data_IF_209197816991
#
_entry.id   IF_209197816991
#
_cell.length_a   1.000
_cell.length_b   1.000
_cell.length_c   1.000
_cell.angle_alpha   90.00
_cell.angle_beta   90.00
_cell.angle_gamma   90.00
#
_symmetry.space_group_name_H-M   'P 1'
#
loop_
_entity.id
_entity.type
_entity.pdbx_description
1 polymer ?
#
# COMPACT_ATOMS: atom_id res chain seq x y z
N UNK A 1 15.24 0.70 -14.43
CA UNK A 1 14.50 1.17 -13.64
C UNK A 1 15.22 -0.07 -12.58
N UNK A 2 15.87 0.81 -11.15
CA UNK A 2 15.93 -0.20 -10.13
C UNK A 2 15.39 -1.33 -9.54
N UNK A 3 15.44 -2.40 -9.10
CA UNK A 3 14.94 -3.22 -8.95
C UNK A 3 14.01 -3.10 -7.02
N UNK A 4 14.54 -2.24 -6.36
CA UNK A 4 14.09 -1.14 -5.39
C UNK A 4 13.10 0.04 -5.72
N UNK A 5 13.07 0.13 -7.27
CA UNK A 5 11.98 1.51 -7.52
C UNK A 5 10.99 0.40 -7.69
N UNK A 6 10.45 -1.09 -8.27
CA UNK A 6 9.40 -1.44 -8.98
C UNK A 6 9.01 -2.11 -7.01
N UNK A 7 10.08 -2.40 -6.25
CA UNK A 7 9.09 -2.77 -4.73
C UNK A 7 8.71 -1.44 -4.52
N UNK A 8 9.38 -0.64 -4.25
CA UNK A 8 8.88 0.26 -3.95
C UNK A 8 7.49 1.06 -3.88
N UNK A 9 7.21 0.83 -5.26
CA UNK A 9 5.91 1.19 -6.24
C UNK A 9 4.64 0.05 -5.63
N UNK A 10 5.20 -1.26 -5.57
CA UNK A 10 4.09 -2.05 -5.09
C UNK A 10 3.89 -2.00 -3.76
N UNK A 11 4.72 -1.74 -2.77
CA UNK A 11 4.21 -1.79 -1.45
C UNK A 11 3.42 -0.64 -0.72
N UNK A 12 3.31 0.61 -2.06
CA UNK A 12 2.51 1.19 -1.55
C UNK A 12 1.21 0.84 -2.23
N UNK A 13 0.97 -0.02 -3.40
CA UNK A 13 0.31 0.11 -4.85
C UNK A 13 -0.93 -0.90 -3.82
N UNK A 14 -0.30 -1.57 -3.30
CA UNK A 14 -0.57 -3.60 -2.25
C UNK A 14 -1.37 -2.94 -0.98
N UNK A 15 -0.20 -2.35 -0.08
CA UNK A 15 -0.47 -2.26 1.05
C UNK A 15 -1.44 -0.58 1.40
N UNK A 16 -1.69 0.38 0.72
CA UNK A 16 -2.28 1.70 0.62
C UNK A 16 -1.40 2.74 1.97
N UNK A 17 -0.50 1.98 2.16
CA UNK A 17 0.54 3.28 3.68
C UNK A 17 0.62 4.30 3.21
N UNK A 18 0.17 5.64 3.81
CA UNK A 18 0.53 6.81 3.17
C UNK A 18 2.57 6.87 3.29
N UNK A 19 2.71 7.46 2.89
CA UNK A 19 4.30 8.55 2.85
C UNK A 19 4.93 8.72 4.19
N UNK A 20 4.12 9.11 4.91
CA UNK A 20 4.05 9.42 6.24
C UNK A 20 4.30 8.01 7.20
N UNK A 21 3.57 7.21 7.09
CA UNK A 21 3.54 5.93 7.84
C UNK A 21 5.01 5.10 6.89
N UNK A 22 4.80 5.13 6.01
CA UNK A 22 6.05 4.35 5.64
C UNK A 22 7.57 4.74 6.06
N UNK A 23 7.65 6.52 6.49
CA UNK A 23 8.83 6.54 6.56
C UNK A 23 8.80 5.89 8.19
N UNK A 24 7.83 5.65 8.89
CA UNK A 24 7.88 5.14 10.44
C UNK A 24 8.03 3.91 10.76
N UNK A 25 8.15 3.19 9.36
CA UNK A 25 8.03 1.53 9.26
C UNK A 25 8.90 0.83 9.97
N UNK A 26 8.86 0.03 10.56
CA UNK A 26 10.00 -0.75 11.32
C UNK A 26 9.81 -2.16 10.65
N UNK A 27 10.89 -2.80 10.75
CA UNK A 27 10.94 -4.40 10.45
C UNK A 27 10.02 -5.42 11.28
N UNK A 28 10.13 -4.86 12.35
CA UNK A 28 9.32 -5.61 13.62
C UNK A 28 7.85 -5.21 13.62
N UNK A 29 7.59 -4.05 13.05
CA UNK A 29 6.31 -4.05 12.27
C UNK A 29 5.35 -5.10 11.75
N UNK A 30 6.33 -5.65 10.96
CA UNK A 30 5.62 -6.78 10.10
C UNK A 30 5.25 -7.65 10.40
N UNK A 31 4.32 -8.77 10.56
CA UNK A 31 4.62 -9.83 11.01
C UNK A 31 3.87 -10.65 9.89
N UNK A 32 4.76 -11.93 9.66
CA UNK A 32 4.61 -12.91 8.36
C UNK A 32 3.88 -13.22 8.64
N UNK A 33 3.46 -14.13 9.96
CA UNK A 33 2.80 -15.42 10.29
C UNK A 33 1.25 -14.99 10.32
N UNK A 34 1.40 -13.87 10.69
CA UNK A 34 -0.18 -13.26 11.04
C UNK A 34 -0.75 -12.76 9.42
N UNK A 35 0.05 -12.41 8.82
CA UNK A 35 0.21 -11.38 7.73
C UNK A 35 -0.58 -9.99 7.62
N UNK A 36 -0.04 -9.51 8.85
CA UNK A 36 -0.76 -8.05 8.98
C UNK A 36 0.93 -6.87 9.31
N UNK A 37 0.18 -6.02 9.33
CA UNK A 37 1.52 -4.68 9.54
C UNK A 37 0.51 -3.83 10.20
N UNK A 38 1.63 -3.75 11.47
CA UNK A 38 0.75 -2.56 12.58
C UNK A 38 1.62 -1.28 12.18
N UNK A 39 0.70 -0.20 12.36
CA UNK A 39 0.76 1.01 12.30
C UNK A 39 0.76 1.58 13.20
N UNK A 40 1.72 2.42 14.37
CA UNK A 40 1.46 3.06 15.23
C UNK A 40 0.66 4.51 14.96
N UNK A 41 -0.17 4.68 16.11
CA UNK A 41 -1.11 5.77 15.78
C UNK A 41 -0.43 7.22 16.32
N UNK A 42 0.85 7.41 16.59
CA UNK A 42 1.63 8.96 16.69
C UNK A 42 2.17 9.43 15.37
N UNK A 43 2.24 7.79 14.48
CA UNK A 43 2.41 8.20 13.12
C UNK A 43 1.12 8.15 12.11
N UNK A 44 0.41 7.68 12.60
CA UNK A 44 -1.15 8.09 11.29
C UNK A 44 -1.14 9.09 11.22
N UNK A 45 -2.36 9.69 10.32
CA UNK A 45 -3.19 11.07 10.53
C UNK A 45 -4.47 11.08 11.04
N UNK A 46 -5.01 9.87 11.64
CA UNK A 46 -5.83 10.10 12.66
C UNK A 46 -5.65 9.93 14.15
N UNK A 47 -3.96 9.77 14.62
CA UNK A 47 -3.94 9.46 15.75
C UNK A 47 -4.45 7.98 16.22
N UNK A 48 -4.66 6.96 15.68
CA UNK A 48 -5.01 5.63 16.01
C UNK A 48 -4.27 4.87 15.56
N UNK A 49 -3.67 3.61 16.22
CA UNK A 49 -2.90 2.21 15.83
C UNK A 49 -4.21 1.58 14.63
N UNK A 50 -3.05 1.19 14.01
CA UNK A 50 -3.92 0.53 12.55
C UNK A 50 -3.13 -1.11 12.34
N UNK A 51 -4.33 -1.91 11.91
CA UNK A 51 -3.77 -3.26 11.48
C UNK A 51 -4.18 -3.29 10.02
N UNK A 52 -3.06 -3.42 9.28
CA UNK A 52 -3.60 -3.58 8.04
C UNK A 52 -2.76 -5.29 7.10
N UNK A 53 -3.76 -5.41 6.64
CA UNK A 53 -3.60 -6.96 5.10
C UNK A 53 -1.96 -6.90 4.65
N UNK A 54 -1.06 -7.61 5.24
CA UNK A 54 -0.03 -8.20 4.44
C UNK A 54 -0.43 -9.29 3.24
N UNK A 55 -0.72 -8.54 1.75
CA UNK A 55 -0.67 -10.04 0.93
C UNK A 55 1.04 -10.72 0.21
N UNK A 56 0.30 -12.31 0.78
CA UNK A 56 1.35 -13.06 0.40
C UNK A 56 2.12 -12.44 -0.70
N UNK A 57 2.13 -11.97 -1.62
CA UNK A 57 3.14 -11.69 -2.46
C UNK A 57 3.83 -10.82 -2.20
N UNK A 58 3.75 -9.45 -1.63
CA UNK A 58 4.37 -8.74 -1.06
C UNK A 58 5.36 -8.99 0.23
N UNK A 59 5.18 -10.45 0.59
CA UNK A 59 5.73 -11.32 1.76
C UNK A 59 6.75 -11.86 1.08
N UNK A 60 6.59 -12.13 -0.18
CA UNK A 60 7.83 -13.07 -1.22
C UNK A 60 8.64 -11.85 -1.66
N UNK A 61 8.17 -10.80 -1.68
CA UNK A 61 8.80 -9.62 -2.23
C UNK A 61 10.05 -9.62 -1.26
N UNK A 62 9.46 -8.87 0.03
CA UNK A 62 9.78 -8.51 1.02
C UNK A 62 11.42 -9.60 1.62
N UNK A 63 10.59 -10.86 1.25
CA UNK A 63 11.75 -12.09 1.31
C UNK A 63 12.81 -12.10 0.65
N UNK A 64 12.76 -12.13 -0.70
CA UNK A 64 13.49 -11.63 -1.84
C UNK A 64 14.50 -10.69 -2.11
N UNK A 65 14.10 -9.70 -1.01
CA UNK A 65 14.92 -8.54 -0.65
C UNK A 65 15.95 -8.62 0.69
N UNK A 66 15.64 -9.69 1.01
CA UNK A 66 16.10 -10.11 2.30
C UNK A 66 16.05 -8.96 3.49
N UNK A 67 14.56 -8.27 3.75
CA UNK A 67 14.39 -7.68 4.20
C UNK A 67 14.61 -7.95 6.11
N UNK A 68 14.16 -9.47 6.04
CA UNK A 68 14.02 -10.17 7.59
C UNK A 68 15.62 -10.43 7.67
N UNK A 69 16.22 -9.86 7.06
CA UNK A 69 18.25 -10.33 7.41
C UNK A 69 18.54 -9.16 8.65
N UNK A 70 17.80 -8.13 8.63
CA UNK A 70 18.33 -6.64 9.37
C UNK A 70 17.78 -6.59 10.40
N UNK A 71 18.23 -5.99 11.76
CA UNK A 71 17.52 -5.59 12.60
C UNK A 71 16.27 -5.22 12.77
N UNK A 72 15.20 -5.90 13.64
CA UNK A 72 13.74 -5.47 13.60
C UNK A 72 13.73 -3.79 13.94
N UNK A 73 14.58 -3.38 14.75
CA UNK A 73 14.41 -1.83 15.12
C UNK A 73 14.86 -0.89 14.07
N UNK A 74 15.32 -1.65 12.86
CA UNK A 74 15.47 -0.81 11.65
C UNK A 74 14.22 -0.42 10.96
N UNK A 75 14.31 0.64 10.23
CA UNK A 75 13.39 1.31 9.28
C UNK A 75 13.22 0.75 8.15
N UNK A 76 11.87 -0.10 7.57
CA UNK A 76 12.29 -0.27 6.12
C UNK A 76 12.77 0.03 5.21
N UNK A 77 12.67 1.88 5.19
CA UNK A 77 12.93 2.39 4.01
C UNK A 77 13.96 3.58 4.42
N UNK A 78 15.24 3.22 4.80
CA UNK A 78 16.06 4.34 5.02
C UNK A 78 16.97 4.80 4.03
N UNK A 79 18.74 4.72 3.94
CA UNK A 79 19.26 5.17 2.72
C UNK A 79 19.30 4.23 1.47
N UNK A 80 18.99 4.98 0.15
CA UNK A 80 18.88 4.71 -0.96
C UNK A 80 17.58 3.50 -0.74
N UNK A 81 16.64 3.51 0.13
CA UNK A 81 15.11 3.01 0.03
C UNK A 81 15.45 1.70 0.56
N UNK A 82 16.84 1.47 1.13
CA UNK A 82 17.41 -0.19 1.75
C UNK A 82 16.87 -0.02 3.22
N UNK A 83 16.53 -0.97 4.08
CA UNK A 83 16.36 -1.09 5.42
C UNK A 83 17.51 -0.74 6.03
N UNK A 84 17.64 0.14 7.52
CA UNK A 84 18.80 0.45 8.02
C UNK A 84 18.25 1.38 9.17
N UNK A 85 18.95 1.97 10.40
CA UNK A 85 18.82 2.50 11.49
C UNK A 85 18.40 3.93 11.68
N UNK A 86 18.36 4.50 10.31
CA UNK A 86 17.81 6.00 10.22
C UNK A 86 16.82 6.22 9.65
N UNK A 87 15.98 6.78 10.37
CA UNK A 87 14.61 7.37 9.74
C UNK A 87 14.63 8.45 8.75
N UNK A 88 14.33 8.21 7.37
CA UNK A 88 14.05 9.38 6.59
C UNK A 88 12.88 10.19 6.31
N UNK A 89 12.86 11.63 5.89
CA UNK A 89 12.07 12.15 5.60
C UNK A 89 11.02 11.44 4.54
N UNK A 90 9.26 12.03 4.75
CA UNK A 90 8.37 11.18 4.06
C UNK A 90 8.46 11.67 2.79
N UNK A 91 9.32 12.91 2.25
CA UNK A 91 9.94 13.92 1.29
C UNK A 91 10.53 12.81 0.22
N UNK A 92 11.33 11.96 0.74
CA UNK A 92 12.11 11.53 -0.15
C UNK A 92 11.46 10.41 -1.17
N UNK A 93 10.32 9.82 -0.71
CA UNK A 93 8.99 8.89 -1.56
C UNK A 93 9.08 9.47 -2.86
N UNK A 94 8.25 10.61 -2.17
CA UNK A 94 7.73 12.01 -3.26
C UNK A 94 9.36 12.86 -4.35
N UNK A 95 10.15 12.60 -3.88
CA UNK A 95 11.62 13.60 -4.53
C UNK A 95 12.45 12.12 -5.59
N UNK A 96 12.09 11.27 -5.11
CA UNK A 96 12.41 10.42 -5.88
C UNK A 96 11.24 9.31 -7.10
N UNK A 97 10.46 9.57 -6.16
CA UNK A 97 9.20 9.27 -7.73
C UNK A 97 9.09 10.48 -8.48
N UNK A 98 9.20 12.12 -8.24
CA UNK A 98 9.54 13.38 -9.41
C UNK A 98 10.89 13.28 -10.01
N UNK A 99 11.62 13.11 -9.73
CA UNK A 99 13.08 13.37 -10.19
C UNK A 99 13.51 11.91 -10.86
N UNK A 100 13.35 10.77 -10.68
CA UNK A 100 13.59 9.63 -11.09
C UNK A 100 12.56 8.89 -11.77
N UNK A 101 11.65 8.12 -11.06
CA UNK A 101 10.74 7.37 -11.41
C UNK A 101 9.34 7.76 -12.42
N UNK A 102 9.30 8.74 -12.37
CA UNK A 102 8.08 9.59 -13.73
C UNK A 102 8.90 9.67 -14.96
N UNK A 103 10.18 10.23 -14.76
CA UNK A 103 11.14 10.56 -15.79
C UNK A 103 11.41 9.27 -16.64
N UNK A 104 11.88 8.09 -15.79
CA UNK A 104 12.10 6.94 -16.54
C UNK A 104 11.19 6.06 -17.21
N UNK A 105 10.42 6.33 -16.46
CA UNK A 105 8.62 5.18 -16.88
C UNK A 105 8.21 6.54 -17.78
N UNK A 106 7.87 7.57 -17.97
CA UNK A 106 7.56 8.57 -19.26
C UNK A 106 6.79 9.08 -18.88
N UNK A 107 5.93 9.27 -17.61
CA UNK A 107 4.94 9.10 -16.73
C UNK A 107 4.11 10.75 -16.90
N UNK A 108 3.04 11.35 -16.98
CA UNK A 108 3.07 12.47 -16.77
C UNK A 108 2.94 13.43 -15.43
N UNK A 109 2.98 14.08 -15.74
CA UNK A 109 3.07 14.96 -14.36
C UNK A 109 1.85 15.07 -13.58
N UNK A 110 0.65 14.74 -14.15
CA UNK A 110 -0.48 14.34 -12.74
C UNK A 110 -0.19 13.12 -12.33
N UNK A 111 0.88 12.38 -12.42
CA UNK A 111 0.80 11.03 -11.78
C UNK A 111 1.85 11.51 -10.37
N UNK A 112 1.31 11.48 -8.92
CA UNK A 112 1.77 11.60 -8.07
C UNK A 112 2.23 10.37 -7.67
N UNK A 113 3.15 10.25 -6.48
CA UNK A 113 3.73 9.20 -5.87
C UNK A 113 2.58 8.50 -5.08
N UNK A 114 1.43 8.94 -4.51
CA UNK A 114 0.23 9.05 -3.81
C UNK A 114 -0.64 7.95 -4.79
N UNK A 115 -0.67 8.67 -6.18
CA UNK A 115 -1.47 7.62 -7.14
C UNK A 115 -1.12 6.75 -7.39
N UNK A 116 -0.22 5.62 -6.81
CA UNK A 116 0.00 4.60 -6.72
C UNK A 116 -1.25 3.89 -5.85
N UNK A 117 -1.32 4.53 -4.49
CA UNK A 117 -2.27 4.23 -3.68
C UNK A 117 -3.72 4.23 -4.47
N UNK A 118 -4.08 4.79 -5.17
CA UNK A 118 -5.37 5.15 -5.41
C UNK A 118 -5.38 4.17 -6.76
N UNK A 119 -4.80 4.09 -7.58
CA UNK A 119 -5.17 2.84 -8.55
C UNK A 119 -4.65 1.28 -8.03
N UNK A 120 -4.25 1.07 -6.65
CA UNK A 120 -4.32 -0.29 -5.73
C UNK A 120 -5.58 -0.49 -5.26
N UNK A 121 -6.06 0.78 -4.68
CA UNK A 121 -7.54 0.89 -4.17
C UNK A 121 -8.87 0.60 -5.39
N UNK A 122 -8.46 0.73 -6.48
CA UNK A 122 -9.48 1.09 -8.17
C UNK A 122 -9.20 -0.51 -8.14
N UNK A 123 -7.90 -0.97 -8.38
CA UNK A 123 -7.88 -2.35 -9.34
C UNK A 123 -8.27 -3.03 -7.97
N UNK A 124 -8.07 -3.15 -6.68
CA UNK A 124 -8.97 -4.23 -5.66
C UNK A 124 -10.27 -4.33 -5.85
N UNK A 125 -10.80 -3.22 -6.00
CA UNK A 125 -12.75 -3.08 -6.26
C UNK A 125 -12.81 -3.00 -7.60
N UNK A 126 -11.85 -3.26 -8.50
CA UNK A 126 -12.45 -3.59 -9.90
C UNK A 126 -12.44 -5.86 -9.81
N UNK A 127 -11.57 -5.85 -9.31
CA UNK A 127 -11.05 -7.29 -8.98
C UNK A 127 -12.15 -7.99 -7.70
N UNK A 128 -12.86 -6.84 -7.76
CA UNK A 128 -14.72 -7.50 -6.95
C UNK A 128 -14.29 -7.89 -5.53
N UNK A 129 -12.97 -7.27 -4.70
CA UNK A 129 -12.99 -7.22 -3.01
C UNK A 129 -13.75 -6.17 -2.48
N UNK A 130 -14.10 -6.85 -1.02
CA UNK A 130 -15.43 -6.46 -0.72
C UNK A 130 -14.99 -5.22 -0.15
N UNK A 131 -15.84 -4.05 -0.56
CA UNK A 131 -15.85 -2.70 0.07
C UNK A 131 -15.66 -1.88 1.21
N UNK A 132 -15.87 -2.86 2.04
CA UNK A 132 -15.24 -2.69 3.53
C UNK A 132 -14.34 -3.30 4.02
N UNK A 133 -14.00 -4.42 3.17
CA UNK A 133 -12.29 -4.69 3.51
C UNK A 133 -11.20 -3.90 3.02
N UNK A 134 -11.65 -3.10 1.65
CA UNK A 134 -10.87 -2.41 0.94
C UNK A 134 -10.92 -0.76 1.55
N UNK A 135 -12.23 -0.22 2.47
CA UNK A 135 -12.16 0.99 3.39
C UNK A 135 -11.50 0.60 4.52
N UNK A 136 -11.18 -0.41 5.30
CA UNK A 136 -10.44 -1.28 6.25
C UNK A 136 -9.19 -0.88 5.87
N UNK A 137 -8.45 -1.57 5.04
CA UNK A 137 -7.33 -1.27 4.65
C UNK A 137 -6.77 -0.39 4.02
N UNK A 138 -7.36 0.73 3.34
CA UNK A 138 -7.24 2.21 3.03
C UNK A 138 -7.20 2.91 4.11
N UNK A 139 -8.09 2.63 5.23
CA UNK A 139 -7.89 3.28 6.82
C UNK A 139 -8.61 4.50 6.16
N UNK A 140 -9.81 4.58 5.59
CA UNK A 140 -11.14 5.19 5.26
C UNK A 140 -11.68 5.53 6.01
N UNK A 141 -12.10 6.74 6.98
CA UNK A 141 -13.29 7.31 8.05
C UNK A 141 -14.52 6.82 7.36
N UNK A 142 -14.84 6.53 6.05
CA UNK A 142 -16.28 6.63 6.23
C UNK A 142 -16.32 5.40 4.23
N UNK A 143 -17.05 5.11 4.19
CA UNK A 143 -17.41 4.23 3.24
C UNK A 143 -17.60 5.14 1.85
N UNK A 144 -18.10 6.19 1.93
CA UNK A 144 -18.14 7.60 1.25
C UNK A 144 -17.15 7.45 0.19
N UNK A 145 -15.81 7.75 0.90
CA UNK A 145 -14.55 7.61 0.53
C UNK A 145 -13.81 6.99 -0.24
N UNK A 146 -14.20 5.41 0.08
CA UNK A 146 -13.90 4.21 -0.62
C UNK A 146 -14.73 4.61 -2.15
N UNK A 147 -15.81 5.16 -1.41
CA UNK A 147 -16.59 4.67 -3.15
C UNK A 147 -16.26 5.61 -4.12
N UNK A 148 -15.78 6.55 -4.30
CA UNK A 148 -14.85 7.09 -5.27
C UNK A 148 -14.11 6.84 -6.28
N UNK A 149 -13.37 5.42 -5.56
CA UNK A 149 -12.99 4.49 -6.31
C UNK A 149 -14.01 3.43 -7.36
N UNK A 150 -14.89 3.62 -6.43
CA UNK A 150 -15.90 2.04 -7.27
C UNK A 150 -15.89 2.47 -8.41
N UNK A 151 -15.90 1.59 -9.25
CA UNK A 151 -15.94 1.70 -10.84
C UNK A 151 -17.80 1.61 -10.88
N UNK A 152 -18.15 2.19 -11.72
CA UNK A 152 -19.64 2.91 -11.88
C UNK A 152 -19.79 2.53 -13.22
N UNK A 153 -18.85 1.96 -14.18
CA UNK A 153 -19.78 1.12 -15.33
C UNK A 153 -20.51 0.03 -15.42
N UNK A 154 -21.57 -0.02 -14.84
CA UNK A 154 -23.20 -0.77 -15.34
C UNK A 154 -22.92 -1.32 -16.58
N UNK A 155 -22.04 -1.49 -17.16
CA UNK A 155 -22.59 -1.80 -18.11
C UNK A 155 -22.37 -3.63 -18.61
N UNK A 156 -22.21 -4.64 -18.08
CA UNK A 156 -22.29 -6.08 -17.56
C UNK A 156 -23.18 -6.26 -16.52
N UNK A 157 -24.15 -7.67 -16.84
CA UNK A 157 -24.87 -7.69 -15.47
C UNK A 157 -24.00 -8.60 -14.71
N UNK A 158 -23.77 -8.51 -13.05
CA UNK A 158 -23.04 -8.79 -12.16
C UNK A 158 -23.12 -10.11 -11.59
N UNK A 159 -22.13 -10.85 -12.10
CA UNK A 159 -22.32 -12.27 -11.79
C UNK A 159 -22.22 -12.42 -10.72
N UNK A 160 -21.82 -12.18 -9.50
CA UNK A 160 -22.01 -12.69 -8.56
C UNK A 160 -23.32 -12.46 -7.95
N UNK A 161 -24.39 -11.18 -8.33
CA UNK A 161 -25.93 -11.19 -8.27
C UNK A 161 -26.62 -12.04 -9.07
N UNK A 162 -26.14 -12.67 -10.52
CA UNK A 162 -27.20 -13.16 -11.00
C UNK A 162 -26.45 -14.32 -10.94
N UNK A 163 -25.51 -15.35 -9.95
CA UNK A 163 -25.71 -16.41 -9.87
C UNK A 163 -26.04 -16.51 -7.93
N UNK A 164 -26.17 -15.63 -7.11
CA UNK A 164 -27.03 -15.61 -6.01
C UNK A 164 -27.93 -16.49 -5.95
N UNK A 165 -27.84 -17.13 -4.58
CA UNK A 165 -29.00 -18.08 -5.00
C UNK A 165 -29.99 -18.32 -3.63
N UNK A 166 -29.39 -17.23 -2.74
CA UNK A 166 -29.70 -16.76 -1.07
C UNK A 166 -29.16 -18.13 -0.52
N UNK A 167 -29.79 -17.78 0.98
CA UNK A 167 -29.40 -18.67 2.27
C UNK A 167 -30.99 -18.92 2.33
N UNK A 168 -31.83 -19.35 2.51
CA UNK A 168 -33.58 -19.96 2.66
C UNK A 168 -32.86 -20.92 3.40
#
# INVERSE_FOLDING_TARGET
VSLLSVDLCEIIHYLFIRPREMSYLRICDIHVKTQTITLHGENTKNGNDAVITLPTHVIKLMMELNIFSHPGQDYLFSDGFCPGPERKNEKMFRDYWTRVLRKELKLSPRFKFYSLKDTGITNMLRANADVLSVRDQARHSSILITDIYTPKDIQKANEYIKNYQGIL
#
